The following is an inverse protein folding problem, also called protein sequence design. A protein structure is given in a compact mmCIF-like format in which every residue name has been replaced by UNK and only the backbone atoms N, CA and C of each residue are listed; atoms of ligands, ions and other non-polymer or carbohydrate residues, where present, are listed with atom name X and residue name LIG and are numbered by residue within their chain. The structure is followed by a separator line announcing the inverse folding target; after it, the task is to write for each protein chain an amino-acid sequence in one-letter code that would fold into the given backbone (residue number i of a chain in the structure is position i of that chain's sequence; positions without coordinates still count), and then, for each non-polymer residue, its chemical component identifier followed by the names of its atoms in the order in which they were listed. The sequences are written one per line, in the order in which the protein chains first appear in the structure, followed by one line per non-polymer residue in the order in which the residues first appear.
data_IF_451307858957
#
_entry.id   IF_451307858957
#
_cell.length_a   1.000
_cell.length_b   1.000
_cell.length_c   1.000
_cell.angle_alpha   90.00
_cell.angle_beta   90.00
_cell.angle_gamma   90.00
#
_symmetry.space_group_name_H-M   'P 1'
#
loop_
_entity.id
_entity.type
_entity.pdbx_description
1 polymer ?
#
# COMPACT_ATOMS: atom_id res chain seq x y z
N UNK A 1 14.08 8.68 -5.27
CA UNK A 1 13.83 6.72 -5.29
C UNK A 1 13.19 6.15 -6.47
N UNK A 2 13.89 5.69 -6.93
CA UNK A 2 12.63 5.61 -8.57
C UNK A 2 12.41 3.80 -7.92
N UNK A 3 11.27 3.68 -7.99
CA UNK A 3 10.48 2.39 -7.69
C UNK A 3 9.80 2.23 -6.11
N UNK A 4 9.92 3.35 -5.68
CA UNK A 4 8.70 3.29 -4.32
C UNK A 4 7.70 3.86 -4.30
N UNK A 5 6.15 3.36 -3.59
CA UNK A 5 5.04 3.71 -3.68
C UNK A 5 4.89 3.78 -2.81
N UNK A 6 3.95 5.04 -1.87
CA UNK A 6 3.18 4.78 -1.01
C UNK A 6 1.75 4.58 -1.25
N UNK A 7 0.95 3.16 -0.83
CA UNK A 7 -0.35 3.09 -1.36
C UNK A 7 -1.51 3.13 0.05
N UNK A 8 -2.16 3.24 -0.52
CA UNK A 8 -3.70 3.62 0.66
C UNK A 8 -4.48 2.91 0.20
N UNK A 9 -6.00 1.85 1.02
CA UNK A 9 -6.42 0.83 0.26
C UNK A 9 -7.34 1.10 1.43
N UNK A 10 -8.48 1.54 1.29
CA UNK A 10 -9.16 1.72 1.79
C UNK A 10 -10.87 1.05 1.96
N UNK A 11 -11.80 0.55 3.07
CA UNK A 11 -12.24 -0.57 3.33
C UNK A 11 -13.90 0.10 2.64
N UNK A 12 -14.53 -1.25 1.95
CA UNK A 12 -15.95 -0.24 1.92
C UNK A 12 -16.66 0.50 3.25
N UNK A 13 -17.14 2.12 2.15
CA UNK A 13 -17.66 2.86 3.59
C UNK A 13 -17.09 3.38 5.15
N UNK A 14 -15.40 3.10 4.64
CA UNK A 14 -14.87 3.26 5.64
C UNK A 14 -15.30 2.46 6.89
N UNK A 15 -15.39 1.25 6.99
CA UNK A 15 -16.04 0.60 7.96
C UNK A 15 -15.15 0.09 8.71
N UNK A 16 -14.99 -0.14 10.02
CA UNK A 16 -13.80 -0.95 10.99
C UNK A 16 -13.96 -2.11 10.50
N UNK A 17 -12.78 -2.83 9.61
CA UNK A 17 -12.77 -4.13 9.56
C UNK A 17 -12.08 -5.26 9.82
N UNK A 18 -10.60 -4.55 10.32
CA UNK A 18 -9.21 -5.02 10.22
C UNK A 18 -8.80 -4.99 11.28
N UNK A 19 -8.81 -3.94 12.20
CA UNK A 19 -8.13 -3.83 13.46
C UNK A 19 -8.93 -2.64 14.95
N UNK A 20 -8.22 -2.78 16.03
CA UNK A 20 -9.14 -2.23 17.01
C UNK A 20 -7.54 -1.34 17.22
N UNK A 21 -7.48 0.09 17.52
CA UNK A 21 -6.77 0.65 18.42
C UNK A 21 -6.96 0.15 20.05
N UNK A 22 -5.57 -0.15 20.33
CA UNK A 22 -5.70 -0.17 22.00
C UNK A 22 -4.51 0.91 23.04
N UNK A 23 -4.60 0.85 23.99
CA UNK A 23 -3.81 1.49 25.17
C UNK A 23 -3.50 2.61 24.63
N UNK A 24 -4.17 3.61 23.66
CA UNK A 24 -4.02 5.25 23.76
C UNK A 24 -4.43 5.68 25.13
N UNK A 25 -3.13 5.48 25.89
CA UNK A 25 -3.44 6.90 27.43
C UNK A 25 -2.40 7.32 27.63
N UNK A 26 -2.55 8.21 28.12
CA UNK A 26 -1.59 9.76 28.81
C UNK A 26 0.09 9.13 28.77
N UNK A 27 0.23 8.04 28.57
CA UNK A 27 1.78 7.12 28.86
C UNK A 27 2.02 6.28 28.04
N UNK A 28 1.01 5.46 27.05
CA UNK A 28 1.17 4.67 26.59
C UNK A 28 1.03 4.79 25.15
N UNK A 29 1.97 4.12 23.87
CA UNK A 29 1.59 4.71 22.79
C UNK A 29 0.46 3.79 22.42
N UNK A 30 -0.25 4.11 20.88
CA UNK A 30 -1.34 3.29 20.70
C UNK A 30 -1.28 2.29 20.25
N UNK A 31 -1.88 0.78 20.24
CA UNK A 31 -1.49 -0.28 19.61
C UNK A 31 -2.11 -1.13 18.92
N UNK A 32 -1.80 -1.59 18.31
CA UNK A 32 -2.90 -2.53 17.00
C UNK A 32 -3.15 -3.90 17.22
N UNK A 33 -4.58 -4.24 17.54
CA UNK A 33 -5.03 -5.51 17.51
C UNK A 33 -5.73 -5.75 16.21
N UNK A 34 -5.14 -6.79 15.40
CA UNK A 34 -5.58 -7.28 14.05
C UNK A 34 -6.77 -8.15 14.99
N UNK A 35 -8.10 -8.21 13.96
CA UNK A 35 -9.30 -8.48 13.89
C UNK A 35 -9.08 -10.14 13.38
N UNK A 36 -9.88 -10.97 13.19
CA UNK A 36 -9.48 -12.36 12.55
C UNK A 36 -9.19 -11.50 10.59
N UNK A 37 -10.20 -10.74 10.62
CA UNK A 37 -10.15 -10.46 8.41
C UNK A 37 -8.62 -9.22 8.75
N UNK A 38 -8.45 -8.64 9.65
CA UNK A 38 -7.08 -8.13 9.98
C UNK A 38 -6.02 -8.97 9.20
N UNK A 39 -5.91 -10.19 10.51
CA UNK A 39 -4.95 -11.20 10.28
C UNK A 39 -5.13 -11.79 8.87
N UNK A 40 -6.19 -11.90 7.89
CA UNK A 40 -5.99 -12.48 6.42
C UNK A 40 -5.64 -11.20 5.28
N UNK A 41 -5.61 -9.83 6.00
CA UNK A 41 -5.13 -8.89 5.16
C UNK A 41 -3.15 -9.17 5.53
N UNK A 42 -2.91 -9.18 6.59
CA UNK A 42 -1.76 -9.79 6.80
C UNK A 42 -0.90 -10.11 5.99
N UNK A 43 -1.71 -11.67 6.19
CA UNK A 43 -0.97 -13.07 5.22
C UNK A 43 -0.92 -12.65 3.78
N UNK A 44 -1.75 -12.24 3.75
CA UNK A 44 -1.70 -11.76 2.40
C UNK A 44 -0.32 -10.39 1.65
N UNK A 45 -0.42 -9.65 2.69
CA UNK A 45 0.85 -8.90 2.06
C UNK A 45 1.72 -9.30 2.38
N UNK A 46 2.19 -10.69 2.83
CA UNK A 46 3.03 -11.37 3.22
C UNK A 46 3.90 -12.35 2.27
N UNK A 47 2.72 -12.72 1.53
CA UNK A 47 2.99 -13.15 0.32
C UNK A 47 3.27 -12.83 -0.98
N UNK A 48 2.71 -11.25 -0.91
CA UNK A 48 2.77 -10.27 -2.36
C UNK A 48 4.25 -9.99 -2.25
N UNK A 49 5.47 -10.45 -2.25
CA UNK A 49 6.92 -10.40 -2.48
C UNK A 49 7.50 -11.53 -3.51
N UNK A 50 6.86 -12.41 -2.94
CA UNK A 50 6.86 -14.17 -3.76
C UNK A 50 6.36 -14.36 -4.92
N UNK A 51 5.20 -13.48 -5.16
CA UNK A 51 4.07 -13.62 -6.15
C UNK A 51 4.75 -12.49 -7.33
N UNK A 52 5.08 -11.15 -6.66
CA UNK A 52 5.45 -10.25 -7.82
C UNK A 52 6.74 -9.57 -7.30
N UNK A 53 7.75 -9.02 -8.19
CA UNK A 53 8.51 -8.34 -7.88
C UNK A 53 8.53 -7.22 -7.37
N UNK A 54 8.48 -7.46 -6.00
CA UNK A 54 8.46 -6.53 -5.24
C UNK A 54 9.30 -6.56 -3.86
N UNK A 55 9.11 -5.50 -2.82
CA UNK A 55 9.54 -5.83 -1.69
C UNK A 55 9.15 -4.34 -0.84
N UNK A 56 8.39 -4.93 0.23
CA UNK A 56 7.16 -4.12 0.98
C UNK A 56 8.34 -4.10 2.80
N UNK A 57 8.85 -2.94 2.31
CA UNK A 57 9.14 -1.96 2.55
C UNK A 57 8.81 -1.17 4.64
N UNK A 58 7.57 -1.11 4.42
CA UNK A 58 6.78 -0.92 5.91
C UNK A 58 5.20 -1.22 5.44
N UNK A 59 4.42 -0.78 5.96
CA UNK A 59 3.09 -1.32 6.34
C UNK A 59 2.12 -0.75 7.86
N UNK A 60 1.40 -0.44 7.72
CA UNK A 60 0.25 -0.60 9.14
C UNK A 60 -1.79 -0.94 8.69
N UNK A 61 -1.89 -1.76 9.24
CA UNK A 61 -3.21 -2.20 9.07
C UNK A 61 -4.25 -1.39 9.68
N UNK A 62 -4.77 -0.60 9.73
CA UNK A 62 -5.68 0.50 10.37
C UNK A 62 -7.32 -0.34 10.37
N UNK A 63 -8.28 0.41 11.29
CA UNK A 63 -9.27 -0.06 11.20
C UNK A 63 -10.43 -0.16 10.04
N UNK A 64 -9.98 0.76 9.24
CA UNK A 64 -10.72 1.04 7.90
C UNK A 64 -10.05 1.29 6.71
N UNK A 65 -8.57 1.03 6.67
CA UNK A 65 -8.10 1.10 5.77
C UNK A 65 -5.97 0.55 6.19
N UNK A 66 -5.69 0.02 5.15
CA UNK A 66 -4.52 0.15 5.01
C UNK A 66 -3.11 0.53 4.14
N UNK A 67 -2.28 1.27 4.86
CA UNK A 67 -0.80 1.63 4.39
C UNK A 67 0.19 1.02 3.88
N UNK A 68 0.71 0.55 3.25
CA UNK A 68 2.03 -0.17 2.42
C UNK A 68 3.04 0.83 1.70
N UNK A 69 4.03 0.31 1.50
CA UNK A 69 5.21 1.20 1.20
C UNK A 69 5.68 0.00 0.40
N UNK A 70 5.59 0.33 -0.91
CA UNK A 70 6.36 -0.99 -1.46
C UNK A 70 7.62 -0.64 -2.68
N UNK A 71 8.57 -1.16 -2.89
CA UNK A 71 9.35 -1.15 -3.48
C UNK A 71 9.33 -2.21 -4.57
N UNK A 72 9.47 -1.77 -6.15
CA UNK A 72 9.87 -2.43 -7.50
C UNK A 72 11.05 -2.53 -6.87
N UNK A 73 11.95 -4.37 -7.32
CA UNK A 73 12.67 -4.94 -7.84
C UNK A 73 13.85 -4.70 -8.63
N UNK A 74 12.96 -4.64 -9.98
CA UNK A 74 13.03 -4.53 -11.41
C UNK A 74 13.30 -3.11 -11.94
N UNK A 75 13.60 -1.72 -11.09
CA UNK A 75 13.72 -0.58 -11.63
C UNK A 75 15.28 -0.24 -11.87
N UNK A 76 15.86 -1.27 -11.65
CA UNK A 76 17.08 -1.04 -12.38
C UNK A 76 17.20 -0.98 -13.79
N UNK A 77 16.62 -2.22 -14.02
CA UNK A 77 16.44 -2.50 -15.46
C UNK A 77 15.87 -1.41 -15.93
N UNK A 78 14.95 -0.65 -16.19
CA UNK A 78 14.14 0.13 -16.47
C UNK A 78 14.79 1.56 -16.74
N UNK A 79 15.81 1.82 -15.83
CA UNK A 79 16.47 3.22 -15.80
C UNK A 79 17.68 2.78 -16.66
N UNK A 80 18.24 1.77 -16.98
CA UNK A 80 19.37 1.40 -17.56
C UNK A 80 18.62 1.65 -18.99
N UNK A 81 17.67 0.99 -19.50
CA UNK A 81 16.89 0.96 -20.77
C UNK A 81 16.45 2.67 -20.67
N UNK A 82 16.28 3.73 -20.07
CA UNK A 82 15.71 4.84 -20.37
C UNK A 82 17.75 5.60 -21.00
N UNK A 83 18.23 4.79 -20.28
CA UNK A 83 20.07 5.78 -20.27
C UNK A 83 20.52 5.54 -21.35
N UNK A 84 19.65 3.96 -21.75
CA UNK A 84 20.28 3.37 -23.46
C UNK A 84 19.36 3.62 -24.48
N UNK A 85 18.39 4.90 -24.07
CA UNK A 85 17.45 5.30 -24.91
C UNK A 85 18.42 6.40 -26.15
N UNK A 86 18.80 6.51 -27.49
CA UNK A 86 19.02 7.28 -27.89
C UNK A 86 18.20 8.69 -27.80
N UNK A 87 18.89 9.93 -27.43
CA UNK A 87 18.52 11.08 -27.16
C UNK A 87 18.10 11.66 -28.25
N UNK A 88 16.49 11.48 -28.54
CA UNK A 88 16.00 12.02 -29.90
C UNK A 88 15.40 13.37 -29.27
N UNK A 89 15.66 14.46 -30.03
CA UNK A 89 15.18 16.01 -29.88
C UNK A 89 14.02 16.01 -29.59
N UNK A 90 13.02 16.61 -28.34
CA UNK A 90 11.99 17.16 -28.30
C UNK A 90 11.24 16.78 -29.34
N UNK A 91 10.32 16.39 -28.83
CA UNK A 91 8.65 16.13 -29.10
C UNK A 91 7.77 16.50 -27.81
N UNK A 92 6.76 17.40 -28.05
CA UNK A 92 6.03 17.98 -27.09
C UNK A 92 4.74 17.11 -25.99
N UNK A 93 4.97 17.98 -24.94
CA UNK A 93 4.48 17.32 -23.65
C UNK A 93 3.40 16.55 -24.01
N UNK A 94 3.20 15.35 -24.56
CA UNK A 94 2.08 14.35 -24.69
C UNK A 94 2.25 13.74 -23.02
N UNK A 95 0.94 13.51 -22.32
CA UNK A 95 0.96 12.59 -21.47
C UNK A 95 1.32 11.50 -21.65
N UNK A 96 2.71 11.00 -21.43
CA UNK A 96 3.05 9.58 -21.17
C UNK A 96 2.29 9.05 -20.66
N UNK A 97 2.03 7.42 -21.48
CA UNK A 97 1.17 6.21 -20.43
C UNK A 97 1.80 6.36 -19.33
N UNK A 98 1.35 5.73 -17.87
CA UNK A 98 1.88 5.51 -17.00
C UNK A 98 2.66 4.67 -17.14
N UNK A 99 4.05 4.88 -16.13
CA UNK A 99 4.73 3.64 -16.68
C UNK A 99 4.77 2.26 -16.06
N UNK A 100 5.63 1.29 -16.84
CA UNK A 100 5.05 0.15 -16.66
C UNK A 100 5.08 -0.52 -15.39
N UNK A 101 5.43 0.52 -14.54
CA UNK A 101 5.67 -0.44 -12.64
C UNK A 101 4.07 0.17 -12.03
N UNK A 102 3.78 1.18 -12.92
CA UNK A 102 2.01 1.26 -12.04
C UNK A 102 1.36 0.31 -12.25
N UNK A 103 1.15 -0.40 -13.59
CA UNK A 103 0.94 -1.35 -14.01
C UNK A 103 1.06 -2.85 -12.63
N UNK A 104 2.36 -3.01 -12.80
CA UNK A 104 2.77 -4.26 -11.26
C UNK A 104 2.30 -3.41 -10.11
N UNK A 105 2.60 -2.64 -9.51
CA UNK A 105 1.28 -2.21 -8.61
C UNK A 105 -0.31 -2.44 -8.21
N UNK A 106 -0.96 -2.02 -10.04
CA UNK A 106 -2.38 -1.66 -9.96
C UNK A 106 -2.41 -3.41 -9.91
N UNK A 107 -2.04 -4.16 -10.62
CA UNK A 107 -1.82 -6.16 -10.32
C UNK A 107 -1.60 -6.74 -9.30
N UNK A 108 -1.16 -5.92 -8.13
CA UNK A 108 -0.41 -6.78 -7.20
C UNK A 108 -1.27 -5.61 -6.04
N UNK A 109 -2.06 -4.65 -5.78
CA UNK A 109 -3.30 -4.36 -5.18
C UNK A 109 -4.15 -4.92 -5.45
N UNK A 110 -4.59 -5.49 -6.67
CA UNK A 110 -5.76 -6.08 -7.29
C UNK A 110 -5.71 -7.99 -7.18
N UNK A 111 -4.66 -8.33 -6.50
CA UNK A 111 -4.60 -9.46 -6.28
C UNK A 111 -4.69 -9.28 -4.82
N UNK A 112 -4.24 -8.78 -4.15
CA UNK A 112 -4.17 -8.39 -2.41
C UNK A 112 -5.66 -7.96 -1.91
N UNK A 113 -6.89 -7.29 -2.65
CA UNK A 113 -7.73 -6.94 -2.76
C UNK A 113 -8.88 -8.13 -2.88
N UNK A 114 -8.34 -8.99 -4.01
CA UNK A 114 -8.99 -10.30 -4.34
C UNK A 114 -9.09 -11.26 -3.36
N UNK A 115 -8.17 -11.44 -2.73
CA UNK A 115 -7.42 -12.50 -2.11
C UNK A 115 -7.67 -12.79 -0.60
N UNK A 116 -7.78 -11.75 -0.29
CA UNK A 116 -8.11 -10.93 1.05
C UNK A 116 -9.83 -11.07 0.95
N UNK A 117 -10.73 -10.62 -0.34
CA UNK A 117 -12.31 -10.56 -0.38
C UNK A 117 -12.74 -12.04 -0.59
N UNK A 118 -11.93 -12.66 -1.40
CA UNK A 118 -11.88 -14.19 -1.45
C UNK A 118 -12.21 -15.05 0.11
N UNK A 119 -11.37 -14.90 0.32
CA UNK A 119 -11.28 -15.86 2.29
C UNK A 119 -12.29 -15.43 2.93
N UNK A 120 -12.32 -13.96 3.14
CA UNK A 120 -13.47 -13.25 3.87
C UNK A 120 -14.93 -14.10 3.66
N UNK A 121 -14.96 -14.08 2.27
CA UNK A 121 -16.05 -14.63 1.70
C UNK A 121 -15.96 -15.90 1.84
N UNK A 122 -15.67 -16.82 2.20
CA UNK A 122 -15.72 -18.32 2.96
C UNK A 122 -16.42 -18.01 4.55
N UNK A 123 -16.34 -17.05 4.89
CA UNK A 123 -16.84 -17.01 6.01
C UNK A 123 -18.34 -16.17 6.02
N UNK A 124 -18.15 -14.77 5.15
CA UNK A 124 -19.26 -14.06 5.16
C UNK A 124 -19.17 -13.43 3.36
N UNK A 125 -20.24 -14.68 2.85
CA UNK A 125 -20.45 -14.36 1.61
C UNK A 125 -20.75 -13.19 0.74
N UNK A 126 -21.87 -12.48 1.27
CA UNK A 126 -21.65 -11.07 1.24
C UNK A 126 -21.35 -10.09 1.35
N UNK A 127 -20.18 -10.26 1.96
CA UNK A 127 -18.75 -9.04 2.59
C UNK A 127 -18.75 -8.33 1.36
N UNK A 128 -18.40 -7.08 1.31
CA UNK A 128 -17.99 -5.73 0.60
C UNK A 128 -17.12 -5.66 1.07
N UNK A 129 -15.96 -5.78 0.94
CA UNK A 129 -14.69 -5.17 1.83
C UNK A 129 -13.58 -3.92 1.73
N UNK A 130 -13.86 -3.50 0.22
CA UNK A 130 -13.14 -2.64 -0.01
C UNK A 130 -13.40 -1.66 -1.07
N UNK A 131 -13.03 -0.36 -0.82
CA UNK A 131 -13.15 0.56 -1.82
C UNK A 131 -13.11 0.10 -3.22
N UNK A 132 -13.33 0.65 -4.54
CA UNK A 132 -13.46 0.63 -5.95
C UNK A 132 -11.71 0.70 -6.19
N UNK A 133 -11.34 2.13 -5.73
CA UNK A 133 -10.47 2.44 -5.80
C UNK A 133 -9.17 2.21 -4.84
N UNK A 134 -7.76 2.64 -4.87
CA UNK A 134 -6.73 2.65 -3.86
C UNK A 134 -6.22 4.01 -4.55
N UNK A 135 -5.59 4.53 -3.60
CA UNK A 135 -4.61 6.16 -3.60
C UNK A 135 -2.93 5.33 -3.12
N UNK A 136 -2.42 5.76 -4.69
CA UNK A 136 -0.81 5.76 -4.75
C UNK A 136 -0.42 6.84 -5.06
N UNK A 137 0.82 7.33 -4.35
CA UNK A 137 1.62 8.62 -4.61
C UNK A 137 3.44 7.79 -4.58
N UNK A 138 3.89 7.99 -5.50
CA UNK A 138 4.91 7.78 -6.14
C UNK A 138 6.28 8.55 -5.40
N UNK A 139 7.36 8.01 -4.10
CA UNK A 139 8.16 8.50 -3.48
C UNK A 139 9.59 8.86 -4.50
N UNK A 140 9.58 10.18 -4.44
CA UNK A 140 10.88 10.67 -4.89
C UNK A 140 12.21 10.91 -4.66
N UNK A 141 12.37 10.81 -3.42
CA UNK A 141 13.53 11.51 -2.59
C UNK A 141 13.51 10.96 -1.03
N UNK A 142 14.52 10.99 -0.46
CA UNK A 142 14.72 10.79 1.24
C UNK A 142 14.02 11.32 1.66
N UNK A 143 13.07 12.42 1.78
CA UNK A 143 12.48 13.23 2.42
C UNK A 143 10.95 12.65 2.34
N UNK A 144 11.05 12.37 1.19
CA UNK A 144 9.50 11.89 0.72
C UNK A 144 9.10 10.73 1.50
N UNK A 145 10.28 9.64 0.87
CA UNK A 145 10.25 8.28 2.00
C UNK A 145 10.33 8.27 3.17
N UNK A 146 11.52 9.24 4.31
CA UNK A 146 11.16 9.18 5.86
C UNK A 146 9.48 9.47 6.19
N UNK A 147 9.24 10.55 5.56
CA UNK A 147 8.27 11.36 6.04
C UNK A 147 7.00 10.06 5.77
N UNK A 148 6.50 9.22 4.63
CA UNK A 148 5.40 7.99 4.63
C UNK A 148 6.12 7.09 5.71
N UNK A 149 7.30 6.69 5.44
CA UNK A 149 7.61 5.88 6.59
C UNK A 149 7.19 6.10 8.18
N UNK A 150 7.94 7.65 8.58
CA UNK A 150 6.71 7.84 9.86
C UNK A 150 5.59 8.05 10.06
N UNK A 151 5.01 8.33 9.08
CA UNK A 151 3.70 8.32 8.97
C UNK A 151 2.94 7.13 9.14
N UNK A 152 3.52 5.65 8.56
CA UNK A 152 3.13 4.33 8.66
C UNK A 152 3.09 4.33 9.77
N UNK A 153 4.33 4.40 10.91
CA UNK A 153 4.51 4.22 11.77
C UNK A 153 3.89 5.12 13.16
N UNK A 154 3.48 6.26 13.07
CA UNK A 154 2.26 7.12 14.04
C UNK A 154 1.45 7.00 13.78
N UNK A 155 0.74 5.97 12.61
CA UNK A 155 -0.53 6.27 12.12
C UNK A 155 -1.49 5.86 13.26
N UNK A 156 -1.42 4.71 14.27
CA UNK A 156 -2.06 4.56 14.35
C UNK A 156 -2.47 6.06 16.21
N UNK A 157 -1.56 6.18 16.46
CA UNK A 157 -1.32 7.58 17.76
C UNK A 157 -2.41 8.48 17.17
N UNK A 158 -2.00 8.97 15.54
CA UNK A 158 -2.48 10.06 15.01
C UNK A 158 -4.21 9.47 14.85
N UNK A 159 -4.13 8.64 14.63
CA UNK A 159 -5.82 7.74 14.61
C UNK A 159 -6.61 8.27 15.98
N UNK A 160 -6.36 7.76 16.94
CA UNK A 160 -6.62 8.51 18.26
C UNK A 160 -6.97 9.65 18.77
N UNK A 161 -5.93 10.52 18.23
CA UNK A 161 -5.98 12.22 18.16
C UNK A 161 -7.27 12.68 17.67
N UNK A 162 -7.21 11.86 16.47
CA UNK A 162 -8.16 12.61 15.78
C UNK A 162 -10.17 11.56 15.85
N UNK A 163 -10.27 11.16 16.47
CA UNK A 163 -11.67 10.72 17.30
C UNK A 163 -11.42 10.91 18.86
#
# INVERSE_FOLDING_TARGET
MPGLYFITICTDNRKALFSHIVGAHHDAPAQIELTPKGKIVEDVIKILPDRFKIKIKNYVIMPDHIHILIELVDYEGYERALREAPLQREAPLQRKAPPKDRSTIAKCIGFLKAEVTKKIRCTEPKAKVWQRRFFDHVIRNEKDYLKHFDYIEDNPNVWVMNR
#
